data_IF_161251466392
#
_entry.id   IF_161251466392
#
_cell.length_a   1.000
_cell.length_b   1.000
_cell.length_c   1.000
_cell.angle_alpha   90.00
_cell.angle_beta   90.00
_cell.angle_gamma   90.00
#
_symmetry.space_group_name_H-M   'P 1'
#
loop_
_entity.id
_entity.type
_entity.pdbx_description
1 polymer ?
#
# COMPACT_ATOMS: atom_id res chain seq x y z
N UNK A 1 10.76 8.98 -12.94
CA UNK A 1 10.44 7.28 -12.02
C UNK A 1 10.22 6.80 -12.87
N UNK A 2 10.25 5.20 -12.71
CA UNK A 2 9.75 4.45 -13.19
C UNK A 2 8.45 3.85 -12.32
N UNK A 3 7.53 3.41 -12.55
CA UNK A 3 6.29 2.86 -11.52
C UNK A 3 7.05 1.38 -11.14
N UNK A 4 7.50 0.71 -9.81
CA UNK A 4 7.49 -0.73 -9.89
C UNK A 4 6.05 -1.46 -9.17
N UNK A 5 6.33 -3.11 -9.70
CA UNK A 5 5.26 -3.44 -9.57
C UNK A 5 5.45 -3.64 -8.17
N UNK A 6 4.52 -4.16 -7.05
CA UNK A 6 4.72 -4.57 -5.56
C UNK A 6 3.40 -5.47 -5.38
N UNK A 7 3.56 -6.12 -4.67
CA UNK A 7 1.89 -7.01 -4.57
C UNK A 7 1.78 -6.92 -3.28
N UNK A 8 0.49 -6.99 -2.97
CA UNK A 8 -0.50 -6.71 -1.73
C UNK A 8 -1.76 -7.91 -1.47
N UNK A 9 -1.44 -7.40 -0.38
CA UNK A 9 -3.14 -8.50 0.38
C UNK A 9 -4.04 -7.71 0.50
N UNK A 10 -5.24 -7.58 -0.19
CA UNK A 10 -6.22 -6.25 0.41
C UNK A 10 -7.37 -7.50 0.49
N UNK A 11 -8.21 -7.28 1.91
CA UNK A 11 -9.37 -8.50 2.20
C UNK A 11 -9.10 -9.45 1.57
N UNK A 12 -8.11 -10.41 1.77
CA UNK A 12 -7.81 -11.63 1.65
C UNK A 12 -7.37 -11.77 0.31
N UNK A 13 -7.66 -10.94 -0.75
CA UNK A 13 -7.03 -11.11 -1.87
C UNK A 13 -5.67 -10.37 -2.80
N UNK A 14 -5.05 -11.08 -3.21
CA UNK A 14 -3.74 -10.90 -3.75
C UNK A 14 -4.00 -9.66 -4.91
N UNK A 15 -3.53 -8.67 -4.72
CA UNK A 15 -3.64 -7.69 -5.39
C UNK A 15 -1.86 -7.19 -5.74
N UNK A 16 -1.95 -6.63 -7.01
CA UNK A 16 -0.76 -5.97 -7.73
C UNK A 16 -0.72 -4.17 -7.76
N UNK A 17 0.04 -3.63 -7.51
CA UNK A 17 0.32 -2.30 -7.94
C UNK A 17 1.04 -1.82 -8.33
N UNK A 18 1.31 -0.78 -9.52
CA UNK A 18 2.45 -0.56 -10.08
C UNK A 18 2.67 1.35 -9.09
N UNK A 19 3.46 1.26 -8.49
CA UNK A 19 3.80 2.20 -7.73
C UNK A 19 5.15 2.55 -7.68
N UNK A 20 5.68 3.80 -7.81
CA UNK A 20 6.87 4.78 -7.73
C UNK A 20 7.55 3.97 -6.26
N UNK A 21 8.83 4.13 -6.23
CA UNK A 21 9.51 4.13 -4.76
C UNK A 21 9.47 4.99 -3.87
N UNK A 22 9.30 6.51 -3.89
CA UNK A 22 9.02 7.44 -2.81
C UNK A 22 7.73 7.20 -2.71
N UNK A 23 6.97 7.07 -3.24
CA UNK A 23 5.49 6.91 -2.92
C UNK A 23 4.99 5.76 -2.05
N UNK A 24 5.76 4.55 -2.28
CA UNK A 24 5.65 3.62 -1.69
C UNK A 24 6.38 3.44 -0.30
N UNK A 25 7.75 4.14 0.10
CA UNK A 25 8.31 4.70 1.11
C UNK A 25 7.36 5.64 1.81
N UNK A 26 6.97 6.70 1.37
CA UNK A 26 5.88 7.62 2.27
C UNK A 26 4.34 6.60 2.32
N UNK A 27 4.00 5.61 1.56
CA UNK A 27 2.95 4.98 2.17
C UNK A 27 3.56 3.80 3.46
N UNK A 28 4.35 3.54 3.31
CA UNK A 28 5.20 2.64 4.84
C UNK A 28 5.17 3.35 5.92
N UNK A 29 5.82 4.55 5.58
CA UNK A 29 5.63 5.67 6.36
C UNK A 29 4.24 6.26 7.24
N UNK A 30 3.17 6.62 6.81
CA UNK A 30 2.05 6.96 6.88
C UNK A 30 1.61 5.38 8.01
N UNK A 31 1.87 3.88 7.49
CA UNK A 31 1.42 2.96 7.78
C UNK A 31 2.15 2.76 8.96
N UNK A 32 3.53 3.23 9.53
CA UNK A 32 4.29 3.36 10.53
C UNK A 32 3.72 4.04 11.45
N UNK A 33 3.57 5.20 11.13
CA UNK A 33 2.62 6.55 11.82
C UNK A 33 1.59 6.42 12.56
N UNK A 34 0.59 5.19 11.48
CA UNK A 34 -0.78 4.63 12.51
C UNK A 34 -0.74 3.10 12.79
N UNK A 35 0.46 3.02 13.03
CA UNK A 35 0.65 1.41 13.16
C UNK A 35 -0.29 -0.01 12.95
N UNK A 36 -0.61 0.64 11.24
CA UNK A 36 -0.73 -0.85 10.45
C UNK A 36 0.54 -0.84 9.94
N UNK A 37 -0.21 -2.26 9.23
CA UNK A 37 1.28 -2.94 8.24
C UNK A 37 0.49 -2.18 6.61
N UNK A 38 1.41 -2.27 5.94
CA UNK A 38 0.97 -1.45 4.53
C UNK A 38 -0.36 -2.09 4.04
N UNK A 39 -0.60 -3.69 3.74
CA UNK A 39 -1.88 -4.27 3.63
C UNK A 39 -2.92 -3.68 4.29
N UNK A 40 -3.04 -2.99 5.97
CA UNK A 40 -3.94 -2.44 6.47
C UNK A 40 -4.62 -1.41 6.03
N UNK A 41 -3.14 -0.50 5.93
CA UNK A 41 -3.52 1.14 5.66
C UNK A 41 -3.95 0.80 3.66
N UNK A 42 -3.59 0.03 2.81
CA UNK A 42 -4.09 0.25 1.32
C UNK A 42 -5.74 -0.65 1.90
N UNK A 43 -6.18 -1.62 2.74
CA UNK A 43 -7.26 -2.22 2.45
C UNK A 43 -8.34 -0.91 3.21
N UNK A 44 -8.33 -0.18 3.90
CA UNK A 44 -8.72 1.07 4.43
C UNK A 44 -8.80 2.12 3.57
N UNK A 45 -7.99 2.12 2.70
CA UNK A 45 -8.19 3.65 1.71
C UNK A 45 -8.59 2.64 0.49
N UNK A 46 -8.62 1.29 0.27
CA UNK A 46 -9.91 0.79 -0.68
C UNK A 46 -10.88 1.05 -0.34
N UNK A 47 -11.12 0.68 0.83
CA UNK A 47 -12.82 0.60 1.43
C UNK A 47 -13.38 1.93 1.38
N UNK A 48 -12.71 2.90 1.43
CA UNK A 48 -13.23 4.60 1.07
C UNK A 48 -13.36 4.60 -0.24
N UNK A 49 -13.46 3.83 -1.04
CA UNK A 49 -13.81 4.15 -3.04
C UNK A 49 -15.17 3.98 -3.36
#
# INVERSE_FOLDING_TARGET
MRPRKRSLIINGHNTSVSLEDLFWEELKNIAKEEQLSINQLVAKIDESR
#
